data_IF_677112668604
#
_entry.id   IF_677112668604
#
_cell.length_a   1.000
_cell.length_b   1.000
_cell.length_c   1.000
_cell.angle_alpha   90.00
_cell.angle_beta   90.00
_cell.angle_gamma   90.00
#
_symmetry.space_group_name_H-M   'P 1'
#
loop_
_entity.id
_entity.type
_entity.pdbx_description
1 polymer ?
#
# COMPACT_ATOMS: atom_id res chain seq x y z
N UNK A 1 6.57 -10.03 -37.00
CA UNK A 1 7.13 -11.28 -35.97
C UNK A 1 6.19 -12.55 -35.48
N UNK A 2 6.67 -13.25 -35.55
CA UNK A 2 5.63 -14.22 -35.11
C UNK A 2 5.43 -14.35 -33.36
N UNK A 3 4.01 -14.82 -32.81
CA UNK A 3 3.81 -14.64 -31.68
C UNK A 3 4.32 -15.82 -30.94
N UNK A 4 5.05 -16.56 -31.61
CA UNK A 4 5.90 -17.97 -30.70
C UNK A 4 7.04 -17.10 -30.62
N UNK A 5 7.78 -16.12 -31.29
CA UNK A 5 8.90 -15.45 -30.97
C UNK A 5 9.14 -14.36 -29.50
N UNK A 6 7.09 -13.98 -29.64
CA UNK A 6 7.53 -12.83 -29.14
C UNK A 6 7.23 -13.48 -27.35
N UNK A 7 6.61 -14.54 -26.93
CA UNK A 7 6.50 -15.26 -26.20
C UNK A 7 7.82 -15.50 -25.54
N UNK A 8 8.66 -16.29 -26.52
CA UNK A 8 9.81 -17.04 -26.14
C UNK A 8 11.07 -15.63 -25.73
N UNK A 9 10.92 -14.69 -26.21
CA UNK A 9 11.86 -13.59 -25.94
C UNK A 9 10.90 -13.20 -24.36
N UNK A 10 9.63 -13.06 -24.38
CA UNK A 10 9.13 -12.35 -22.68
C UNK A 10 10.07 -13.96 -21.66
N UNK A 11 9.61 -14.35 -21.72
CA UNK A 11 9.95 -16.10 -21.17
C UNK A 11 11.67 -15.75 -20.99
N UNK A 12 12.47 -15.51 -21.64
CA UNK A 12 14.45 -15.35 -21.74
C UNK A 12 14.28 -13.80 -20.98
N UNK A 13 13.48 -12.83 -21.38
CA UNK A 13 13.68 -11.52 -20.21
C UNK A 13 13.29 -11.95 -19.07
N UNK A 14 12.39 -12.77 -18.65
CA UNK A 14 11.94 -12.92 -17.08
C UNK A 14 12.86 -14.08 -16.49
N UNK A 15 13.75 -14.92 -17.43
CA UNK A 15 14.82 -15.86 -16.95
C UNK A 15 16.06 -15.23 -16.30
N UNK A 16 16.08 -14.44 -17.38
CA UNK A 16 17.29 -13.48 -17.34
C UNK A 16 17.31 -12.51 -16.47
N UNK A 17 16.27 -11.81 -15.47
CA UNK A 17 15.76 -10.88 -14.74
C UNK A 17 15.98 -11.64 -13.40
N UNK A 18 15.31 -13.05 -13.53
CA UNK A 18 15.10 -14.13 -12.16
C UNK A 18 16.93 -14.44 -11.69
N UNK A 19 17.58 -14.66 -12.83
CA UNK A 19 19.37 -15.17 -13.01
C UNK A 19 19.78 -13.90 -12.28
N UNK A 20 20.00 -12.64 -12.63
CA UNK A 20 20.08 -11.19 -12.23
C UNK A 20 19.67 -10.87 -10.53
N UNK A 21 18.59 -11.41 -10.38
CA UNK A 21 17.81 -11.19 -8.61
C UNK A 21 18.39 -12.65 -7.75
N UNK A 22 18.84 -13.72 -8.46
CA UNK A 22 19.58 -14.48 -7.08
C UNK A 22 21.07 -14.57 -7.26
N UNK A 23 21.54 -13.58 -8.31
CA UNK A 23 22.93 -13.40 -8.42
C UNK A 23 23.62 -11.67 -7.70
N UNK A 24 22.13 -10.96 -7.37
CA UNK A 24 22.20 -10.11 -6.22
C UNK A 24 21.78 -10.57 -5.38
N UNK A 25 21.48 -11.85 -4.58
CA UNK A 25 20.85 -12.08 -2.92
C UNK A 25 22.53 -12.88 -2.72
N UNK A 26 23.26 -13.16 -3.25
CA UNK A 26 24.84 -13.96 -2.91
C UNK A 26 25.39 -12.76 -2.23
N UNK A 27 25.46 -11.43 -2.34
CA UNK A 27 26.24 -10.22 -2.03
C UNK A 27 25.50 -9.31 -0.82
N UNK A 28 24.49 -9.22 -0.30
CA UNK A 28 23.30 -8.65 0.11
C UNK A 28 24.16 -8.97 1.59
N UNK A 29 24.93 -7.85 1.95
CA UNK A 29 24.55 -7.99 3.88
C UNK A 29 23.64 -8.04 4.54
N UNK A 30 23.67 -8.65 5.34
CA UNK A 30 22.34 -9.39 6.08
C UNK A 30 22.26 -8.72 7.37
N UNK A 31 22.58 -7.67 7.77
CA UNK A 31 22.50 -6.75 8.79
C UNK A 31 21.58 -5.21 8.82
N UNK A 32 21.55 -4.87 7.80
CA UNK A 32 20.76 -3.43 7.34
C UNK A 32 19.42 -3.99 6.91
N UNK A 33 18.86 -5.06 6.71
CA UNK A 33 17.48 -5.53 6.02
C UNK A 33 16.08 -5.37 7.15
N UNK A 34 16.66 -5.97 8.57
CA UNK A 34 15.95 -6.33 8.99
C UNK A 34 15.53 -5.01 10.19
N UNK A 35 16.73 -4.07 10.35
CA UNK A 35 16.40 -2.68 11.08
C UNK A 35 15.38 -1.74 10.16
N UNK A 36 14.51 -1.96 9.20
CA UNK A 36 13.75 -1.12 8.38
C UNK A 36 12.60 -1.76 8.92
N UNK A 37 12.80 -3.08 8.34
CA UNK A 37 11.34 -3.97 8.47
C UNK A 37 10.79 -3.55 10.24
N UNK A 38 11.82 -3.58 10.92
CA UNK A 38 11.72 -3.74 12.34
C UNK A 38 11.20 -1.87 13.27
N UNK A 39 12.01 -1.03 12.01
CA UNK A 39 11.04 0.24 12.58
C UNK A 39 9.59 0.53 11.98
N UNK A 40 9.23 -0.39 10.98
CA UNK A 40 7.52 -0.32 10.59
C UNK A 40 7.08 -1.22 11.55
N UNK A 41 7.37 -2.14 12.30
CA UNK A 41 6.42 -3.13 13.25
C UNK A 41 6.93 -2.93 14.52
N UNK A 42 7.95 -1.80 14.50
CA UNK A 42 7.99 -1.40 15.98
C UNK A 42 6.73 -0.80 17.28
N UNK A 43 6.71 -0.94 18.48
CA UNK A 43 5.59 -0.72 19.27
C UNK A 43 5.92 0.58 20.15
N UNK A 44 5.72 1.82 19.83
CA UNK A 44 5.95 2.79 21.53
C UNK A 44 4.86 2.96 21.99
N UNK A 45 5.01 3.39 23.08
CA UNK A 45 4.12 3.46 24.38
C UNK A 45 3.14 4.18 24.56
N UNK A 46 2.30 3.65 25.11
CA UNK A 46 0.95 4.19 25.52
C UNK A 46 0.69 5.78 25.40
N UNK A 47 -0.47 5.66 24.85
CA UNK A 47 -0.73 7.04 24.67
C UNK A 47 -2.65 7.27 24.21
N UNK A 48 -3.10 7.85 24.29
CA UNK A 48 -4.80 8.23 24.00
C UNK A 48 -4.84 7.98 22.29
N UNK A 49 -5.81 6.85 22.47
CA UNK A 49 -6.16 6.55 20.79
C UNK A 49 -7.47 7.48 20.57
N UNK A 50 -7.72 8.68 19.77
CA UNK A 50 -8.53 9.20 19.35
C UNK A 50 -9.26 8.34 18.05
N UNK A 51 -10.57 8.23 18.54
CA UNK A 51 -11.66 7.50 18.14
C UNK A 51 -12.30 8.49 16.79
N UNK A 52 -12.46 8.38 15.89
CA UNK A 52 -13.05 8.85 15.07
C UNK A 52 -14.15 8.64 14.07
N UNK A 53 -15.48 9.10 14.06
CA UNK A 53 -16.95 8.81 13.73
C UNK A 53 -17.10 9.67 12.06
N UNK A 54 -16.34 10.53 12.40
CA UNK A 54 -16.64 11.12 11.21
C UNK A 54 -15.66 11.39 9.78
N UNK A 55 -16.19 11.42 9.01
CA UNK A 55 -15.12 11.14 7.57
C UNK A 55 -14.11 13.02 7.89
N UNK A 56 -15.36 14.12 7.94
CA UNK A 56 -14.71 15.40 7.88
C UNK A 56 -13.50 15.56 9.11
N UNK A 57 -13.62 14.75 9.87
CA UNK A 57 -12.44 15.03 11.09
C UNK A 57 -11.41 13.91 10.59
N UNK A 58 -11.11 13.00 9.31
CA UNK A 58 -10.11 12.31 9.10
C UNK A 58 -9.46 12.77 7.56
N UNK A 59 -10.42 13.61 7.03
CA UNK A 59 -9.92 14.08 5.30
C UNK A 59 -8.79 15.06 5.81
N UNK A 60 -9.01 16.14 7.02
CA UNK A 60 -7.77 16.46 6.46
C UNK A 60 -6.32 16.16 6.71
N UNK A 61 -6.44 14.67 7.41
CA UNK A 61 -5.11 14.18 7.57
C UNK A 61 -5.19 13.30 6.32
N UNK A 62 -5.49 12.43 5.61
CA UNK A 62 -5.48 11.95 4.74
C UNK A 62 -4.72 12.87 3.46
N UNK A 63 -5.54 14.24 3.43
CA UNK A 63 -5.16 14.98 2.38
C UNK A 63 -3.50 15.71 2.86
N UNK A 64 -3.19 15.61 3.71
CA UNK A 64 -2.16 16.09 4.22
C UNK A 64 -1.08 15.23 3.77
N UNK A 65 -1.61 13.65 4.54
CA UNK A 65 -0.61 12.94 4.24
C UNK A 65 -0.09 12.45 2.59
N UNK A 66 -1.18 12.70 2.13
CA UNK A 66 -0.94 12.06 0.44
C UNK A 66 -0.44 13.25 -0.34
N UNK A 67 -0.53 14.41 0.41
CA UNK A 67 0.54 15.25 -0.43
C UNK A 67 1.73 15.58 0.12
N UNK A 68 2.27 14.90 1.24
CA UNK A 68 3.49 14.56 1.41
C UNK A 68 4.14 13.21 0.98
N UNK A 69 3.30 12.26 0.65
CA UNK A 69 4.09 11.44 0.20
C UNK A 69 4.25 11.08 -1.20
N UNK A 70 3.33 12.34 -1.92
CA UNK A 70 3.20 12.19 -3.39
C UNK A 70 3.41 13.96 -3.77
N UNK A 71 3.78 14.50 -3.46
CA UNK A 71 4.19 16.21 -3.92
C UNK A 71 2.52 16.67 -4.43
N UNK A 72 1.49 16.10 -4.50
CA UNK A 72 0.29 16.53 -5.22
C UNK A 72 -0.80 16.41 -4.47
N UNK A 73 -1.85 17.26 -4.68
CA UNK A 73 -2.98 17.02 -4.32
C UNK A 73 -3.75 15.62 -4.35
N UNK A 74 -3.91 15.28 -3.69
CA UNK A 74 -5.66 14.23 -3.36
C UNK A 74 -6.37 14.47 -4.43
N UNK A 75 -6.68 13.15 -5.22
CA UNK A 75 -7.42 13.38 -6.39
C UNK A 75 -8.73 13.98 -6.11
N UNK A 76 -9.51 14.47 -6.89
CA UNK A 76 -11.12 15.17 -6.86
C UNK A 76 -11.88 13.42 -7.16
N UNK A 77 -11.62 13.38 -8.04
CA UNK A 77 -12.23 11.50 -7.89
C UNK A 77 -12.14 10.54 -7.07
N UNK A 78 -11.95 10.54 -6.43
CA UNK A 78 -11.19 9.48 -4.62
C UNK A 78 -12.41 10.20 -3.88
N UNK A 79 -13.52 9.76 -3.86
CA UNK A 79 -14.27 10.15 -2.73
C UNK A 79 -14.44 8.64 -1.27
N UNK A 80 -14.33 9.16 -0.22
CA UNK A 80 -14.16 8.94 1.22
C UNK A 80 -15.46 8.77 1.74
N UNK A 81 -16.20 7.23 2.33
CA UNK A 81 -17.21 7.17 3.52
C UNK A 81 -16.38 6.14 4.51
N UNK A 82 -16.96 7.17 5.70
CA UNK A 82 -16.79 6.59 7.14
C UNK A 82 -18.15 5.95 7.55
N UNK A 83 -18.10 4.69 7.54
CA UNK A 83 -19.16 3.50 8.05
C UNK A 83 -19.17 3.50 9.73
N UNK A 84 -20.20 3.70 10.17
CA UNK A 84 -20.30 3.06 11.59
C UNK A 84 -19.95 1.28 11.74
N UNK A 85 -19.12 0.86 12.62
CA UNK A 85 -18.97 -0.45 12.80
C UNK A 85 -19.94 -1.36 12.91
N UNK A 86 -21.24 -1.50 13.64
CA UNK A 86 -22.03 -2.39 13.06
C UNK A 86 -21.99 -2.46 11.84
N UNK A 87 -22.82 -1.10 10.51
CA UNK A 87 -23.38 -1.17 9.36
C UNK A 87 -21.98 -1.60 8.61
N UNK A 88 -20.83 -1.69 8.90
CA UNK A 88 -19.85 -1.98 7.83
C UNK A 88 -20.00 -3.71 7.94
N UNK A 89 -19.70 -3.90 9.33
CA UNK A 89 -19.63 -5.22 9.51
C UNK A 89 -20.33 -5.90 8.99
N UNK A 90 -22.15 -5.40 9.23
CA UNK A 90 -22.99 -6.16 8.37
C UNK A 90 -22.80 -6.49 7.28
N UNK A 91 -22.01 -5.58 6.32
CA UNK A 91 -22.20 -5.50 4.69
C UNK A 91 -20.86 -6.90 4.05
N UNK A 92 -19.92 -6.30 5.11
CA UNK A 92 -18.51 -6.99 4.56
C UNK A 92 -17.36 -7.80 5.47
N UNK A 93 -18.14 -8.15 6.84
CA UNK A 93 -17.46 -9.10 7.76
C UNK A 93 -16.69 -8.21 8.74
N UNK A 94 -16.68 -9.02 9.61
CA UNK A 94 -15.78 -8.48 11.12
C UNK A 94 -14.48 -8.16 11.00
N UNK A 95 -13.65 -9.12 9.95
CA UNK A 95 -12.55 -9.14 9.72
C UNK A 95 -12.02 -7.95 8.70
N UNK A 96 -12.61 -7.09 7.89
CA UNK A 96 -12.70 -6.28 6.82
C UNK A 96 -12.64 -4.72 7.59
N UNK A 97 -11.83 -3.76 7.34
CA UNK A 97 -11.40 -2.77 8.01
C UNK A 97 -11.70 -1.84 6.96
N UNK A 98 -11.02 -2.08 5.62
CA UNK A 98 -11.57 -0.52 4.22
C UNK A 98 -12.19 -1.62 3.21
N UNK A 99 -12.64 -1.03 2.29
CA UNK A 99 -13.02 -1.48 0.96
C UNK A 99 -12.44 -0.23 -0.04
N UNK A 100 -11.79 -0.77 -1.14
CA UNK A 100 -11.91 0.39 -2.41
C UNK A 100 -12.90 -0.29 -3.45
N UNK A 101 -13.50 0.33 -4.23
CA UNK A 101 -13.97 0.55 -4.97
C UNK A 101 -13.51 1.10 -6.19
N UNK A 102 -12.48 0.65 -6.97
CA UNK A 102 -11.79 1.12 -8.01
C UNK A 102 -12.44 1.55 -9.59
N UNK A 103 -12.81 2.73 -9.76
CA UNK A 103 -13.49 3.02 -11.31
C UNK A 103 -12.58 3.72 -12.41
N UNK A 104 -11.29 3.70 -11.68
CA UNK A 104 -10.70 5.06 -12.61
C UNK A 104 -10.61 4.54 -13.86
N UNK A 105 -10.64 5.74 -15.00
CA UNK A 105 -10.62 7.32 -14.14
C UNK A 105 -11.63 7.52 -14.00
N UNK A 106 -12.83 6.95 -13.42
CA UNK A 106 -13.96 7.35 -12.98
C UNK A 106 -13.75 7.69 -11.17
N UNK A 107 -14.77 8.11 -10.71
CA UNK A 107 -14.74 8.59 -9.66
C UNK A 107 -15.01 6.84 -9.04
N UNK A 108 -14.12 6.44 -7.99
CA UNK A 108 -13.39 5.48 -7.29
C UNK A 108 -14.33 5.41 -5.82
N UNK A 109 -14.24 4.81 -5.09
CA UNK A 109 -14.59 5.09 -3.76
C UNK A 109 -14.09 4.21 -2.82
N UNK A 110 -13.42 4.75 -1.62
CA UNK A 110 -12.87 4.33 -0.50
C UNK A 110 -13.81 4.27 0.81
N UNK A 111 -14.51 3.16 1.44
CA UNK A 111 -15.27 3.25 2.52
C UNK A 111 -14.50 2.87 3.61
N UNK A 112 -14.08 3.29 4.90
CA UNK A 112 -13.35 3.21 5.87
C UNK A 112 -14.09 2.62 7.31
N UNK A 113 -14.41 1.31 7.94
CA UNK A 113 -14.60 0.76 8.94
C UNK A 113 -14.59 1.82 10.21
N UNK A 114 -15.58 2.75 10.89
CA UNK A 114 -15.17 3.47 12.11
C UNK A 114 -14.19 2.52 13.27
N UNK A 115 -12.89 3.15 13.13
CA UNK A 115 -12.36 2.49 13.66
C UNK A 115 -11.23 3.76 14.41
N UNK A 116 -10.36 3.72 15.30
CA UNK A 116 -9.15 3.85 16.17
C UNK A 116 -8.73 5.01 14.95
N UNK A 117 -7.41 6.35 15.20
CA UNK A 117 -7.00 7.13 14.23
C UNK A 117 -5.96 6.41 13.21
N UNK A 118 -5.13 6.15 13.82
CA UNK A 118 -4.23 4.76 13.55
C UNK A 118 -4.28 4.38 12.34
N UNK A 119 -5.54 3.32 13.27
CA UNK A 119 -6.02 2.40 11.66
C UNK A 119 -6.56 2.67 10.94
N UNK A 120 -7.53 3.96 11.24
CA UNK A 120 -8.00 4.50 9.73
C UNK A 120 -6.97 5.08 8.58
N UNK A 121 -6.37 5.89 9.52
CA UNK A 121 -5.01 5.98 8.52
C UNK A 121 -4.53 5.17 7.66
N UNK A 122 -3.65 3.83 8.59
CA UNK A 122 -3.51 3.03 7.52
C UNK A 122 -4.09 2.44 6.84
N UNK A 123 -4.88 2.03 6.76
CA UNK A 123 -6.46 0.99 6.23
C UNK A 123 -6.32 2.32 4.97
N UNK A 124 -6.41 3.72 4.82
CA UNK A 124 -7.48 4.73 4.08
C UNK A 124 -5.58 4.45 3.03
N UNK A 125 -4.84 4.77 3.58
CA UNK A 125 -3.56 4.58 2.92
C UNK A 125 -3.52 3.12 1.95
N UNK A 126 -3.57 2.13 2.34
CA UNK A 126 -4.13 0.77 1.81
C UNK A 126 -4.94 1.09 0.52
N UNK A 127 -6.40 1.36 1.01
CA UNK A 127 -7.13 1.58 0.00
C UNK A 127 -6.75 2.54 -0.73
N UNK A 128 -6.66 3.77 -0.79
CA UNK A 128 -5.89 4.66 -1.16
C UNK A 128 -4.64 4.30 -2.95
N UNK A 129 -3.93 3.43 -2.78
CA UNK A 129 -2.96 2.57 -2.96
C UNK A 129 -3.80 1.64 -3.81
N UNK A 130 -5.20 0.99 -3.94
CA UNK A 130 -5.83 0.61 -4.99
C UNK A 130 -6.54 1.54 -5.84
N UNK A 131 -6.95 2.16 -5.62
CA UNK A 131 -7.42 3.02 -6.51
C UNK A 131 -6.69 4.45 -6.76
N UNK A 132 -5.56 4.76 -7.17
CA UNK A 132 -4.38 5.57 -7.57
C UNK A 132 -4.19 5.24 -9.07
N UNK A 133 -4.44 4.04 -9.64
CA UNK A 133 -4.19 4.07 -11.06
C UNK A 133 -5.44 2.74 -11.35
N UNK A 134 -4.93 2.25 -12.32
CA UNK A 134 -6.09 1.02 -13.09
C UNK A 134 -5.81 -0.09 -12.26
N UNK A 135 -6.93 -0.86 -12.29
CA UNK A 135 -7.55 -1.88 -11.29
C UNK A 135 -5.99 -3.05 -12.16
N UNK A 136 -5.04 -3.97 -11.54
CA UNK A 136 -4.37 -5.05 -12.08
C UNK A 136 -4.65 -5.95 -12.16
N UNK A 137 -5.12 -7.10 -13.01
CA UNK A 137 -6.23 -8.63 -13.11
C UNK A 137 -4.89 -9.36 -12.04
N UNK A 138 -3.75 -9.12 -12.03
CA UNK A 138 -3.01 -10.16 -11.28
C UNK A 138 -3.12 -9.40 -10.01
N UNK A 139 -4.31 -10.15 -8.84
CA UNK A 139 -4.25 -9.82 -7.41
C UNK A 139 -3.36 -10.00 -6.44
N UNK A 140 -2.14 -10.06 -6.79
CA UNK A 140 -1.09 -10.12 -5.76
C UNK A 140 -0.55 -9.01 -6.13
N UNK A 141 0.04 -8.96 -7.26
CA UNK A 141 0.41 -7.24 -7.93
C UNK A 141 -0.76 -6.17 -7.72
N UNK A 142 -1.76 -6.64 -7.45
CA UNK A 142 -2.87 -5.51 -7.08
C UNK A 142 -2.28 -5.48 -5.75
N UNK A 143 -2.41 -6.19 -4.50
CA UNK A 143 -2.53 -5.85 -3.20
C UNK A 143 -0.43 -5.78 -2.85
N UNK A 144 0.17 -5.89 -3.56
CA UNK A 144 1.57 -5.30 -3.47
C UNK A 144 1.83 -4.05 -3.98
N UNK A 145 1.09 -3.70 -5.11
CA UNK A 145 0.86 -2.21 -5.56
C UNK A 145 0.19 -1.29 -4.67
N UNK A 146 -1.27 -2.14 -3.81
CA UNK A 146 -1.84 -1.20 -2.64
C UNK A 146 -0.61 -1.08 -0.87
N UNK A 147 0.32 -2.26 -0.89
CA UNK A 147 0.97 -2.69 0.31
C UNK A 147 2.27 -1.53 0.28
N UNK A 148 2.95 -1.32 -1.02
CA UNK A 148 3.85 -0.26 -1.74
C UNK A 148 3.43 1.07 -1.42
N UNK A 149 2.20 1.61 -1.88
CA UNK A 149 1.72 2.74 -1.07
C UNK A 149 1.64 2.94 0.07
N UNK A 150 0.93 2.15 0.85
CA UNK A 150 0.75 2.04 2.30
C UNK A 150 1.95 2.61 3.17
N UNK A 151 3.49 1.50 2.74
CA UNK A 151 4.24 1.73 3.05
C UNK A 151 5.10 2.98 3.09
N UNK A 152 4.72 3.86 1.71
CA UNK A 152 5.23 5.36 1.87
C UNK A 152 4.93 6.17 2.19
N UNK A 153 3.37 5.60 2.59
CA UNK A 153 2.14 6.25 3.36
C UNK A 153 2.43 6.28 5.21
N UNK A 154 2.72 4.89 5.64
CA UNK A 154 3.13 5.35 6.48
C UNK A 154 4.63 5.75 7.16
N UNK A 155 5.58 5.60 6.23
CA UNK A 155 7.09 6.38 6.09
C UNK A 155 6.67 8.24 6.97
N UNK A 156 5.93 8.21 5.67
CA UNK A 156 5.78 9.80 5.58
C UNK A 156 4.67 10.38 7.13
N UNK A 157 3.76 9.72 7.77
CA UNK A 157 2.92 9.41 8.81
C UNK A 157 4.70 9.84 10.09
N UNK A 158 4.78 8.62 10.14
CA UNK A 158 6.36 8.48 10.96
C UNK A 158 7.05 9.87 10.77
N UNK A 159 7.91 10.34 9.71
CA UNK A 159 8.60 11.38 9.58
C UNK A 159 7.94 12.89 9.81
N UNK A 160 6.82 13.13 9.59
CA UNK A 160 6.02 14.21 9.40
C UNK A 160 5.40 14.18 11.13
N UNK A 161 5.24 13.17 11.46
CA UNK A 161 4.56 13.10 13.04
C UNK A 161 2.95 13.53 12.75
N UNK A 162 2.50 13.20 12.01
CA UNK A 162 0.97 13.69 11.28
C UNK A 162 0.22 13.17 12.14
N UNK A 163 -0.94 14.20 13.11
CA UNK A 163 -1.45 14.24 13.77
C UNK A 163 -0.76 13.40 15.21
N UNK A 164 0.09 13.63 15.38
CA UNK A 164 1.16 13.58 16.70
C UNK A 164 1.46 11.43 16.98
N UNK A 165 0.75 11.08 15.89
CA UNK A 165 0.58 9.48 15.46
C UNK A 165 1.76 8.84 14.88
N UNK A 166 2.61 9.30 14.96
CA UNK A 166 3.92 9.34 14.20
C UNK A 166 4.99 8.45 14.63
N UNK A 167 4.66 7.91 16.26
CA UNK A 167 5.15 6.99 17.50
C UNK A 167 4.16 5.94 17.06
N UNK A 168 2.96 6.17 17.17
CA UNK A 168 2.20 5.29 17.77
C UNK A 168 1.87 4.43 16.72
N UNK A 169 1.44 4.70 15.04
CA UNK A 169 1.31 4.11 13.94
C UNK A 169 2.25 2.62 13.78
N UNK A 170 1.72 1.81 13.61
CA UNK A 170 2.98 0.74 12.78
C UNK A 170 1.80 -0.03 11.93
N UNK A 171 2.23 -0.76 10.84
CA UNK A 171 2.11 -1.89 10.02
C UNK A 171 1.56 -3.08 10.91
N UNK A 172 0.38 -3.40 10.95
CA UNK A 172 -0.03 -4.78 11.03
C UNK A 172 -0.32 -5.65 10.18
N UNK A 173 0.76 -6.45 10.13
CA UNK A 173 0.82 -7.58 8.76
C UNK A 173 -0.46 -8.23 9.08
N UNK A 174 -1.40 -8.70 7.77
CA UNK A 174 -2.29 -9.30 7.69
C UNK A 174 -2.02 -10.56 8.43
N UNK A 175 -2.94 -11.61 7.92
CA UNK A 175 -3.17 -13.04 9.12
C UNK A 175 -2.18 -13.85 7.45
N UNK A 176 -1.55 -14.69 8.17
CA UNK A 176 -0.24 -15.32 6.98
C UNK A 176 -0.96 -16.12 6.56
N UNK A 177 -2.49 -16.16 5.73
CA UNK A 177 -3.22 -17.44 5.17
C UNK A 177 -3.50 -16.91 3.90
N UNK A 178 -2.58 -15.88 2.92
CA UNK A 178 -3.66 -15.37 1.99
C UNK A 178 -2.38 -14.98 0.69
N UNK A 179 -3.29 -13.76 0.51
CA UNK A 179 -2.54 -13.21 -0.92
C UNK A 179 -2.24 -11.75 0.14
N UNK A 180 -2.00 -11.64 0.87
CA UNK A 180 -2.27 -10.23 1.75
C UNK A 180 -0.84 -9.84 1.85
N UNK A 181 -0.15 -11.26 2.66
CA UNK A 181 0.44 -11.65 3.67
C UNK A 181 1.69 -12.01 2.24
N UNK A 182 1.73 -12.35 1.85
CA UNK A 182 2.75 -13.03 0.55
C UNK A 182 2.99 -11.44 -0.43
N UNK A 183 1.92 -10.48 -0.63
CA UNK A 183 1.78 -9.06 -1.36
C UNK A 183 2.78 -8.58 -0.27
N UNK A 184 2.63 -8.43 1.14
CA UNK A 184 3.35 -7.64 1.80
C UNK A 184 4.85 -8.14 2.06
N UNK A 185 4.86 -9.45 2.10
CA UNK A 185 6.02 -9.87 2.50
C UNK A 185 7.11 -9.15 1.32
N UNK A 186 6.72 -9.81 -0.22
CA UNK A 186 7.13 -9.05 -1.19
C UNK A 186 7.59 -7.52 -1.38
N UNK A 187 6.38 -6.92 -0.63
CA UNK A 187 6.90 -5.79 -0.53
C UNK A 187 8.27 -4.72 0.76
N UNK A 188 8.19 -5.99 1.56
CA UNK A 188 9.18 -5.72 2.44
C UNK A 188 10.37 -6.06 2.50
N UNK A 189 10.84 -6.98 1.26
CA UNK A 189 11.81 -7.68 0.88
C UNK A 189 12.57 -6.62 -0.73
N UNK A 190 11.71 -6.33 -0.79
CA UNK A 190 11.81 -5.18 -2.25
C UNK A 190 12.31 -3.52 -1.50
N UNK A 191 11.51 -3.45 -0.17
CA UNK A 191 11.88 -2.12 0.62
C UNK A 191 13.14 -2.50 1.65
N UNK A 192 13.89 -3.42 1.59
CA UNK A 192 14.68 -3.81 2.56
C UNK A 192 15.61 -4.16 1.56
N UNK A 193 15.87 -4.33 0.44
CA UNK A 193 17.26 -4.61 -0.31
C UNK A 193 16.88 -2.68 -1.22
N UNK A 194 16.46 -1.76 -0.48
CA UNK A 194 16.87 -0.66 -0.48
C UNK A 194 15.83 0.64 -1.40
N UNK A 195 15.44 0.03 -2.02
CA UNK A 195 13.67 -0.06 -3.11
C UNK A 195 13.08 0.91 -2.02
N UNK A 196 13.11 2.22 -2.67
CA UNK A 196 11.85 3.18 -1.70
C UNK A 196 10.20 2.85 -1.96
N UNK A 197 9.30 2.57 -1.13
CA UNK A 197 8.35 2.34 -1.52
C UNK A 197 7.38 2.91 -2.64
N UNK A 198 7.44 4.34 -2.29
CA UNK A 198 6.71 5.17 -3.25
C UNK A 198 7.19 4.44 -5.13
N UNK A 199 8.42 4.60 -5.47
CA UNK A 199 8.80 3.91 -6.36
C UNK A 199 8.38 2.63 -6.90
N UNK A 200 8.22 1.39 -6.36
CA UNK A 200 7.93 0.53 -6.40
C UNK A 200 6.02 0.54 -6.37
N UNK A 201 5.69 1.47 -6.25
CA UNK A 201 4.40 1.60 -6.27
C UNK A 201 4.46 1.92 -7.55
N UNK A 202 5.01 3.16 -8.12
CA UNK A 202 4.99 3.19 -9.47
C UNK A 202 5.25 2.59 -10.32
N UNK A 203 6.44 1.44 -10.07
CA UNK A 203 6.32 0.12 -11.23
C UNK A 203 5.48 -0.13 -11.16
N UNK A 204 4.76 -0.83 -9.77
CA UNK A 204 3.90 -1.94 -10.39
C UNK A 204 2.84 -1.05 -11.10
N UNK A 205 2.45 -0.41 -10.53
CA UNK A 205 1.02 0.97 -11.56
C UNK A 205 0.95 0.67 -12.61
N UNK A 206 2.44 1.02 -13.31
CA UNK A 206 3.19 1.29 -14.28
C UNK A 206 3.13 -0.50 -15.50
N UNK A 207 2.55 -1.27 -14.51
CA UNK A 207 3.41 -2.59 -15.59
C UNK A 207 1.59 -2.78 -16.99
N UNK A 208 0.76 -2.01 -17.61
CA UNK A 208 0.31 -1.78 -18.83
C UNK A 208 0.51 -0.33 -18.77
N UNK A 209 1.70 0.29 -19.19
CA UNK A 209 1.83 0.93 -20.48
C UNK A 209 3.62 0.96 -20.85
N UNK A 210 4.14 0.00 -21.24
CA UNK A 210 4.99 -0.27 -22.92
C UNK A 210 4.09 -0.76 -23.68
N UNK A 211 3.56 0.50 -24.37
CA UNK A 211 2.57 0.71 -26.01
C UNK A 211 1.80 1.83 -26.00
N UNK A 212 1.95 2.09 -26.75
CA UNK A 212 0.40 3.22 -27.02
C UNK A 212 0.36 4.76 -26.54
N UNK A 213 0.34 5.92 -26.49
CA UNK A 213 0.71 7.10 -27.21
C UNK A 213 1.94 7.71 -27.55
#
# INVERSE_FOLDING_TARGET
MNLNQIYQNQKNLYESRHNQIEQREEQISTKTPQTIIESFLALPSKANVQFIGEIQKLKPFIESVFKKTTDKQLPENIQFQLLPQIKFEERFGKATLGISINRYPFISDVLLKENSLPELLLTAGHEIGHVLSEPIENSFLEEAKAYAFMLAWLKTIKENNIAGIGDFIKLVPPAKNGIHDKALDFVLEQTASGKEPIELFKEIAKIRHEFAL
#
